data_IF_042970634956
#
_entry.id   IF_042970634956
#
_cell.length_a   1.000
_cell.length_b   1.000
_cell.length_c   1.000
_cell.angle_alpha   90.00
_cell.angle_beta   90.00
_cell.angle_gamma   90.00
#
_symmetry.space_group_name_H-M   'P 1'
#
loop_
_entity.id
_entity.type
_entity.pdbx_description
1 polymer ?
#
# COMPACT_ATOMS: atom_id res chain seq x y z
N UNK A 1 0.58 -30.90 1.86
CA UNK A 1 0.51 -29.33 2.22
C UNK A 1 -0.25 -28.58 1.85
N UNK A 2 -0.60 -27.63 2.67
CA UNK A 2 -1.80 -26.94 3.53
C UNK A 2 -2.11 -25.70 1.95
N UNK A 3 -3.06 -25.23 1.84
CA UNK A 3 -3.27 -24.38 0.89
C UNK A 3 -3.69 -23.08 1.63
N UNK A 4 -2.77 -21.86 1.41
CA UNK A 4 -3.40 -20.53 2.34
C UNK A 4 -3.40 -20.09 1.38
N UNK A 5 -4.31 -18.49 2.32
CA UNK A 5 -4.01 -17.31 1.22
C UNK A 5 -3.81 -16.09 2.57
N UNK A 6 -3.47 -15.01 2.34
CA UNK A 6 -3.40 -14.28 3.78
C UNK A 6 -3.66 -12.86 2.32
N UNK A 7 -4.07 -12.12 3.29
CA UNK A 7 -4.88 -10.63 2.69
C UNK A 7 -4.93 -9.37 4.19
N UNK A 8 -4.73 -8.16 3.72
CA UNK A 8 -4.87 -6.88 5.00
C UNK A 8 -6.19 -7.43 5.53
N UNK A 9 -6.25 -6.95 6.55
CA UNK A 9 -7.69 -7.01 7.61
C UNK A 9 -9.10 -6.03 6.44
N UNK A 10 -8.46 -4.78 6.03
CA UNK A 10 -9.27 -4.08 5.40
C UNK A 10 -8.83 -3.75 4.10
N UNK A 11 -9.71 -3.49 2.72
CA UNK A 11 -9.41 -3.14 1.74
C UNK A 11 -10.44 -1.92 1.61
N UNK A 12 -10.20 -0.85 1.40
CA UNK A 12 -11.32 0.74 1.32
C UNK A 12 -10.62 1.49 -0.01
N UNK A 13 -11.61 1.36 -0.92
CA UNK A 13 -11.36 2.10 -2.41
C UNK A 13 -12.65 2.69 -2.95
N UNK A 14 -12.28 3.95 -2.94
CA UNK A 14 -13.15 5.24 -3.36
C UNK A 14 -12.79 6.69 -3.74
N UNK A 15 -14.09 7.41 -4.15
CA UNK A 15 -13.87 8.49 -4.69
C UNK A 15 -13.81 9.42 -3.25
N UNK A 16 -12.45 10.04 -2.85
CA UNK A 16 -12.18 11.03 -1.24
C UNK A 16 -12.12 9.78 0.02
N UNK A 17 -11.38 8.54 -0.73
CA UNK A 17 -11.44 7.77 0.61
C UNK A 17 -10.54 8.54 1.62
N UNK A 18 -9.62 9.19 1.69
CA UNK A 18 -8.55 10.01 2.46
C UNK A 18 -9.23 10.65 3.43
N UNK A 19 -10.97 11.58 2.87
CA UNK A 19 -11.38 12.50 4.01
C UNK A 19 -12.01 11.66 4.93
N UNK A 20 -11.86 9.80 5.29
CA UNK A 20 -12.30 9.01 5.73
C UNK A 20 -11.23 8.01 6.93
N UNK A 21 -9.89 8.38 6.21
CA UNK A 21 -8.71 7.61 7.13
C UNK A 21 -8.90 7.36 8.44
N UNK A 22 -9.11 8.61 8.96
CA UNK A 22 -9.32 8.88 10.36
C UNK A 22 -10.29 8.17 11.18
N UNK A 23 -11.63 8.22 10.39
CA UNK A 23 -12.42 6.97 11.00
C UNK A 23 -11.82 5.35 11.07
N UNK A 24 -10.97 4.89 10.26
CA UNK A 24 -10.52 3.60 9.72
C UNK A 24 -9.34 3.36 10.67
N UNK A 25 -8.55 4.35 11.03
CA UNK A 25 -7.24 3.97 11.62
C UNK A 25 -8.15 4.39 13.60
N UNK A 26 -8.70 5.31 13.80
CA UNK A 26 -9.53 5.23 15.48
C UNK A 26 -8.98 4.05 15.64
N UNK A 27 -10.09 3.65 15.48
CA UNK A 27 -9.95 1.97 15.78
C UNK A 27 -8.35 0.69 16.44
N UNK A 28 -7.82 1.62 16.07
CA UNK A 28 -6.42 0.60 15.72
C UNK A 28 -5.39 1.61 17.05
N UNK A 29 -5.59 2.74 16.83
CA UNK A 29 -5.71 3.44 17.75
C UNK A 29 -5.42 5.34 17.90
N UNK A 30 -5.30 5.87 18.61
CA UNK A 30 -5.42 7.44 19.27
C UNK A 30 -4.37 8.51 18.73
N UNK A 31 -3.28 7.51 18.04
CA UNK A 31 -1.97 8.23 18.17
C UNK A 31 -1.28 7.77 17.14
N UNK A 32 -1.09 8.64 15.59
CA UNK A 32 -0.68 8.21 14.79
C UNK A 32 0.65 8.67 14.50
N UNK A 33 2.00 7.90 13.99
CA UNK A 33 2.71 8.79 13.18
C UNK A 33 2.70 8.29 11.28
N UNK A 34 2.52 9.27 11.00
CA UNK A 34 1.99 9.15 9.56
C UNK A 34 3.35 9.82 8.86
N UNK A 35 3.65 8.55 7.59
CA UNK A 35 4.90 9.44 6.97
C UNK A 35 4.66 9.32 6.00
N UNK A 36 4.99 10.15 4.95
CA UNK A 36 5.23 10.99 3.58
C UNK A 36 6.18 11.62 3.46
N UNK A 37 7.09 11.81 2.60
CA UNK A 37 7.62 12.26 1.66
C UNK A 37 7.05 14.13 1.55
N UNK A 38 7.75 14.96 0.99
CA UNK A 38 7.27 16.44 0.76
C UNK A 38 6.05 16.54 -0.05
N UNK A 39 6.50 16.19 -0.69
CA UNK A 39 5.34 16.08 -2.27
C UNK A 39 3.92 15.74 -1.82
N UNK A 40 4.08 14.46 -1.19
CA UNK A 40 2.90 13.83 -0.65
C UNK A 40 1.92 14.73 -0.15
N UNK A 41 3.10 14.93 1.45
CA UNK A 41 2.28 15.78 2.29
C UNK A 41 1.80 17.34 1.74
N UNK A 42 2.43 17.73 0.38
CA UNK A 42 1.84 19.08 0.17
C UNK A 42 0.56 18.55 -0.51
N UNK A 43 0.58 17.53 -1.62
CA UNK A 43 -0.85 16.63 -1.89
C UNK A 43 -1.95 16.65 -1.42
N UNK A 44 -1.86 15.48 0.18
CA UNK A 44 -2.86 15.18 0.76
C UNK A 44 -2.54 15.59 2.76
N UNK A 45 -1.55 16.03 3.22
CA UNK A 45 -1.34 16.05 4.03
C UNK A 45 -2.77 16.88 4.89
N UNK A 46 -3.20 18.30 4.51
CA UNK A 46 -4.60 18.87 4.94
C UNK A 46 -5.54 17.76 4.81
N UNK A 47 -6.00 16.73 4.10
CA UNK A 47 -6.89 16.48 3.92
C UNK A 47 -6.86 14.82 5.12
N UNK A 48 -5.57 14.57 4.98
CA UNK A 48 -5.36 13.73 6.34
C UNK A 48 -5.18 14.24 7.57
N UNK A 49 -4.44 15.35 7.95
CA UNK A 49 -4.55 15.97 9.03
C UNK A 49 -6.31 16.56 9.92
N UNK A 50 -7.29 16.94 8.50
CA UNK A 50 -8.33 17.58 8.86
C UNK A 50 -9.45 16.12 9.39
N UNK A 51 -8.98 14.72 8.75
CA UNK A 51 -9.41 13.78 9.08
C UNK A 51 -9.28 13.21 10.24
N UNK A 52 -8.16 12.94 10.34
CA UNK A 52 -7.58 12.71 11.70
C UNK A 52 -8.53 13.42 13.02
N UNK A 53 -8.11 15.29 12.75
CA UNK A 53 -9.00 15.79 13.55
C UNK A 53 -9.83 15.86 13.54
N UNK A 54 -10.81 15.49 12.73
CA UNK A 54 -12.40 14.95 12.78
C UNK A 54 -12.56 13.21 13.87
N UNK A 55 -11.88 12.56 13.03
CA UNK A 55 -12.07 11.45 14.62
C UNK A 55 -11.59 11.53 15.44
N UNK A 56 -10.57 12.19 15.84
CA UNK A 56 -10.12 12.32 17.29
C UNK A 56 -8.56 11.55 17.53
N UNK A 57 -7.96 11.74 16.43
CA UNK A 57 -6.86 10.81 15.87
C UNK A 57 -6.12 11.77 16.22
N UNK A 58 -5.33 11.89 17.22
CA UNK A 58 -3.74 12.88 17.06
C UNK A 58 -2.34 12.08 15.99
N UNK A 59 -2.41 13.02 14.94
CA UNK A 59 -1.88 12.58 14.18
C UNK A 59 -0.22 13.31 13.54
N UNK A 60 0.56 12.74 14.15
CA UNK A 60 2.32 13.26 14.10
C UNK A 60 2.85 13.20 12.22
N UNK A 61 2.88 14.19 11.67
CA UNK A 61 3.28 14.10 10.26
C UNK A 61 4.74 13.52 10.20
N UNK A 62 5.18 13.20 9.91
CA UNK A 62 7.13 12.81 9.68
C UNK A 62 7.22 12.81 8.36
N UNK A 63 8.26 13.45 7.29
CA UNK A 63 8.69 13.57 6.36
C UNK A 63 9.61 12.39 5.76
N UNK A 64 9.72 11.24 4.85
CA UNK A 64 10.21 10.35 3.88
C UNK A 64 11.34 11.01 3.93
N UNK A 65 12.46 10.45 3.40
CA UNK A 65 13.82 10.43 3.16
C UNK A 65 13.93 10.00 1.84
N UNK A 66 12.96 9.72 0.78
CA UNK A 66 13.01 8.67 0.00
C UNK A 66 13.26 7.31 -0.65
N UNK A 67 14.38 7.32 0.33
CA UNK A 67 14.76 5.92 0.30
C UNK A 67 14.43 4.54 1.57
N UNK A 68 13.83 3.12 0.99
CA UNK A 68 13.27 2.56 2.18
C UNK A 68 15.00 1.47 2.33
N UNK A 69 15.62 1.94 3.37
CA UNK A 69 16.50 1.35 3.82
C UNK A 69 16.97 1.38 5.51
N UNK A 70 17.45 0.59 5.81
CA UNK A 70 17.45 0.39 7.21
C UNK A 70 17.55 1.53 8.14
N UNK A 71 18.85 2.15 8.20
CA UNK A 71 18.77 4.05 9.06
C UNK A 71 17.55 4.73 8.68
N UNK A 72 16.88 4.48 7.54
CA UNK A 72 15.46 5.32 7.62
C UNK A 72 14.33 5.07 8.13
N UNK A 73 14.40 3.49 8.22
CA UNK A 73 13.70 2.79 8.93
C UNK A 73 13.84 3.13 10.20
N UNK A 74 14.92 3.06 10.68
CA UNK A 74 15.92 3.02 12.37
C UNK A 74 15.19 4.42 12.71
N UNK A 75 15.30 5.40 12.01
CA UNK A 75 14.96 6.61 12.56
C UNK A 75 13.48 7.31 12.83
N UNK A 76 12.70 6.55 11.73
CA UNK A 76 11.49 6.14 11.91
C UNK A 76 11.05 5.97 12.74
N UNK A 77 11.38 4.62 13.49
CA UNK A 77 10.91 4.03 14.64
C UNK A 77 10.90 4.41 15.73
N UNK A 78 12.55 5.15 16.05
CA UNK A 78 12.72 5.90 17.17
C UNK A 78 11.65 7.37 17.16
N UNK A 79 11.10 7.90 15.88
CA UNK A 79 10.48 8.90 16.25
C UNK A 79 9.14 8.54 16.50
N UNK A 80 8.37 7.09 15.93
CA UNK A 80 7.36 6.45 16.49
C UNK A 80 7.24 6.47 17.79
N UNK A 81 8.37 6.20 18.50
CA UNK A 81 8.67 5.65 20.23
C UNK A 81 8.43 7.15 20.69
N UNK A 82 8.84 8.01 19.97
CA UNK A 82 9.27 9.36 20.85
C UNK A 82 7.57 10.19 21.04
N UNK A 83 6.77 9.63 20.21
CA UNK A 83 5.41 10.29 19.83
C UNK A 83 4.48 9.75 20.21
N UNK A 84 4.87 8.13 21.25
CA UNK A 84 4.33 6.99 21.71
C UNK A 84 3.37 7.30 20.41
N UNK A 85 3.49 6.61 19.36
CA UNK A 85 2.28 5.87 18.38
C UNK A 85 2.04 4.75 18.59
N UNK A 86 0.36 4.59 18.01
CA UNK A 86 -0.25 3.08 18.59
C UNK A 86 -0.50 2.95 17.52
N UNK A 87 -0.36 3.59 16.53
CA UNK A 87 -0.68 3.24 14.47
C UNK A 87 0.39 4.31 13.84
N UNK A 88 0.71 3.06 12.82
CA UNK A 88 1.85 3.78 11.82
C UNK A 88 0.96 3.78 10.41
N UNK A 89 0.80 5.14 9.42
CA UNK A 89 0.22 5.52 8.09
C UNK A 89 1.11 5.85 7.66
N UNK A 90 1.69 4.83 6.27
CA UNK A 90 2.51 5.35 5.19
C UNK A 90 1.06 5.78 4.00
N UNK A 91 1.55 7.41 3.55
CA UNK A 91 0.87 7.65 2.64
C UNK A 91 1.68 8.19 1.40
N UNK A 92 1.78 7.33 0.34
CA UNK A 92 2.63 7.87 -0.88
C UNK A 92 2.87 7.05 -1.71
N UNK A 93 3.91 6.56 -2.54
CA UNK A 93 4.13 5.40 -3.31
C UNK A 93 5.00 4.63 -2.44
N UNK A 94 5.57 3.26 -3.45
CA UNK A 94 5.90 2.27 -2.69
C UNK A 94 7.02 1.71 -1.67
N UNK A 95 8.18 3.13 -2.12
CA UNK A 95 9.24 3.28 -0.83
C UNK A 95 8.80 3.51 0.35
N UNK A 96 7.79 4.89 0.34
CA UNK A 96 7.10 4.84 1.62
C UNK A 96 6.65 4.23 2.15
N UNK A 97 5.76 3.30 1.45
CA UNK A 97 4.74 1.87 1.94
C UNK A 97 5.76 1.10 2.72
N UNK A 98 6.55 0.88 1.95
CA UNK A 98 7.57 -0.57 2.72
C UNK A 98 8.10 -0.13 3.68
N UNK A 99 8.64 1.28 3.77
CA UNK A 99 9.20 2.10 4.75
C UNK A 99 8.24 2.29 6.22
N UNK A 100 7.39 2.29 5.85
CA UNK A 100 6.01 2.36 6.87
C UNK A 100 5.50 0.79 7.12
N UNK A 101 5.80 -0.32 6.42
CA UNK A 101 5.29 -1.61 6.92
C UNK A 101 6.25 -1.71 7.75
N UNK A 102 7.90 -1.93 7.69
CA UNK A 102 8.78 -2.09 8.27
C UNK A 102 9.05 -1.16 9.59
N UNK A 103 8.38 -0.02 10.15
CA UNK A 103 8.76 0.60 10.58
C UNK A 103 7.60 0.20 11.86
N UNK A 104 5.94 -0.21 11.15
CA UNK A 104 5.08 -0.61 12.18
C UNK A 104 5.74 -1.99 12.43
N UNK A 105 6.38 -3.29 11.63
CA UNK A 105 6.79 -4.66 12.03
C UNK A 105 7.53 -4.11 13.28
N UNK A 106 8.60 -3.20 13.36
CA UNK A 106 10.04 -3.20 14.02
C UNK A 106 8.85 -2.33 15.35
N UNK A 107 8.03 -1.65 15.65
CA UNK A 107 6.98 -0.94 16.78
C UNK A 107 5.99 -2.26 17.11
N UNK A 108 5.96 -3.38 16.23
CA UNK A 108 4.82 -3.97 16.96
C UNK A 108 3.19 -3.31 16.81
N UNK A 109 3.35 -2.70 15.77
CA UNK A 109 1.88 -1.69 15.91
C UNK A 109 1.20 -1.93 14.37
N UNK A 110 -0.09 -2.25 14.41
CA UNK A 110 -1.04 -1.96 13.48
C UNK A 110 -0.45 -0.64 12.16
N UNK A 111 -0.31 -1.18 10.92
CA UNK A 111 -0.10 -0.22 9.90
C UNK A 111 -1.45 0.06 9.08
N UNK A 112 -1.71 1.19 8.61
CA UNK A 112 -2.25 1.43 7.63
C UNK A 112 -1.48 2.29 6.48
N UNK A 113 -2.09 1.61 4.98
CA UNK A 113 -1.34 1.81 4.02
C UNK A 113 -2.37 2.51 2.90
N UNK A 114 -1.62 4.04 2.42
CA UNK A 114 -2.72 4.27 1.50
C UNK A 114 -1.55 5.28 0.59
N UNK A 115 -1.80 4.57 -0.51
CA UNK A 115 -1.06 4.41 -2.28
C UNK A 115 -1.81 6.12 -2.59
N UNK A 116 -0.81 6.81 -2.82
CA UNK A 116 -1.18 7.83 -3.67
C UNK A 116 -1.46 7.60 -5.17
N UNK A 117 -0.71 6.21 -5.78
CA UNK A 117 -0.64 5.57 -7.35
C UNK A 117 -0.93 4.34 -6.74
N UNK A 118 -1.18 3.67 -8.19
CA UNK A 118 -1.19 2.79 -8.59
C UNK A 118 -0.42 2.14 -9.37
N UNK A 119 0.90 1.85 -9.17
CA UNK A 119 1.84 2.01 -10.18
C UNK A 119 2.47 0.10 -9.66
N UNK A 120 2.15 -0.24 -8.83
CA UNK A 120 2.48 -1.80 -8.72
C UNK A 120 1.45 -2.39 -7.30
N UNK A 121 1.69 -3.98 -7.05
CA UNK A 121 0.44 -4.69 -5.96
C UNK A 121 1.26 -4.59 -4.91
N UNK A 122 2.59 -3.93 -4.37
CA UNK A 122 3.45 -4.18 -3.04
C UNK A 122 2.00 -3.67 -2.13
N UNK A 123 1.32 -2.42 -2.34
CA UNK A 123 0.34 -2.33 -1.20
C UNK A 123 -0.29 -3.38 -0.39
N UNK A 124 -0.38 -4.21 -0.66
CA UNK A 124 -1.56 -5.19 0.49
C UNK A 124 -0.21 -6.28 0.39
N UNK A 125 0.68 -6.36 0.13
CA UNK A 125 1.48 -7.78 0.52
C UNK A 125 2.33 -7.64 1.86
N UNK A 126 2.42 -9.04 2.23
CA UNK A 126 3.50 -9.15 3.99
C UNK A 126 4.99 -9.05 3.38
N UNK A 127 5.31 -8.08 2.58
CA UNK A 127 6.78 -8.06 2.22
C UNK A 127 7.24 -6.60 1.70
N UNK A 128 8.38 -6.24 2.43
CA UNK A 128 8.93 -4.71 1.66
C UNK A 128 10.27 -5.52 1.38
N UNK A 129 10.64 -4.36 0.15
CA UNK A 129 11.64 -4.49 -0.38
C UNK A 129 12.71 -3.60 0.39
N UNK A 130 13.69 -3.65 0.52
CA UNK A 130 14.98 -3.13 1.29
C UNK A 130 16.31 -3.06 0.25
N UNK A 131 16.54 -1.15 0.55
CA UNK A 131 17.43 -1.01 -0.38
C UNK A 131 18.77 -0.42 0.33
N UNK A 132 19.43 -0.49 -0.79
CA UNK A 132 20.90 0.36 0.35
C UNK A 132 20.89 1.77 0.13
N UNK A 133 21.73 3.00 0.55
CA UNK A 133 21.61 4.50 0.48
C UNK A 133 22.05 4.53 -0.90
N UNK A 134 22.46 4.13 -1.85
CA UNK A 134 23.03 4.52 -3.23
C UNK A 134 21.41 3.69 -4.22
N UNK A 135 20.74 3.25 -3.50
CA UNK A 135 19.30 2.59 -4.59
C UNK A 135 19.39 1.15 -4.98
N UNK A 136 20.25 0.44 -4.52
CA UNK A 136 20.72 -0.93 -5.01
C UNK A 136 19.51 -1.69 -4.21
N UNK A 137 19.33 -2.69 -4.83
CA UNK A 137 18.63 -4.03 -3.92
C UNK A 137 19.16 -4.63 -2.47
N UNK A 138 18.75 -4.16 -0.76
CA UNK A 138 19.82 -4.92 0.09
C UNK A 138 18.81 -6.23 0.44
N UNK A 139 17.46 -6.03 -0.02
CA UNK A 139 17.35 -7.48 0.54
C UNK A 139 15.28 -7.12 0.47
N UNK A 140 14.97 -8.28 0.71
CA UNK A 140 13.67 -8.35 1.20
C UNK A 140 13.13 -8.96 3.03
N UNK A 141 12.25 -8.37 2.99
CA UNK A 141 11.57 -8.05 4.72
C UNK A 141 10.39 -8.68 4.47
N UNK A 142 10.04 -9.80 4.85
CA UNK A 142 8.85 -10.53 5.11
C UNK A 142 8.03 -10.12 6.44
N UNK A 143 6.86 -10.28 6.17
CA UNK A 143 6.24 -10.20 7.73
C UNK A 143 5.38 -10.63 7.74
N UNK A 144 4.93 -11.38 9.19
CA UNK A 144 3.96 -12.58 9.65
C UNK A 144 2.41 -12.07 9.48
N UNK A 145 2.19 -11.00 9.14
CA UNK A 145 1.03 -10.49 8.77
C UNK A 145 1.07 -9.40 7.58
N UNK A 146 -0.48 -9.15 7.01
CA UNK A 146 -0.39 -8.32 6.06
C UNK A 146 -0.46 -6.74 6.40
N UNK A 147 -0.37 -5.71 5.65
CA UNK A 147 -1.12 -4.49 6.62
C UNK A 147 -2.60 -4.45 7.31
N UNK A 148 -2.71 -3.79 7.91
CA UNK A 148 -3.90 -4.04 8.72
C UNK A 148 -5.21 -3.42 7.92
N UNK A 149 -4.83 -2.30 6.78
CA UNK A 149 -5.85 -1.40 6.25
C UNK A 149 -5.12 -1.33 5.25
N UNK A 150 -5.33 -1.03 3.97
CA UNK A 150 -5.14 -0.34 2.80
C UNK A 150 -6.36 0.28 2.59
N UNK A 151 -5.81 1.93 2.04
CA UNK A 151 -7.09 3.35 1.56
C UNK A 151 -6.56 3.27 0.18
N UNK A 152 -7.39 3.11 -1.09
CA UNK A 152 -7.36 3.80 -2.26
C UNK A 152 -8.00 4.97 -2.60
N UNK A 153 -7.99 6.11 -2.64
CA UNK A 153 -8.13 7.68 -2.75
C UNK A 153 -8.44 7.34 -4.62
N UNK A 154 -9.45 7.22 -5.18
CA UNK A 154 -9.35 7.21 -6.54
C UNK A 154 -9.28 8.54 -7.14
N UNK A 155 -9.70 9.76 -6.55
CA UNK A 155 -9.45 10.77 -7.01
C UNK A 155 -7.93 11.03 -7.06
N UNK A 156 -6.84 10.62 -5.63
CA UNK A 156 -6.04 11.16 -5.70
C UNK A 156 -5.05 10.23 -6.96
N UNK A 157 -5.12 8.77 -7.02
CA UNK A 157 -5.15 8.24 -7.98
C UNK A 157 -5.11 8.43 -9.49
N UNK A 158 -6.44 8.82 -9.55
CA UNK A 158 -6.76 9.20 -10.89
C UNK A 158 -5.77 10.81 -11.22
N UNK A 159 -5.39 11.34 -10.71
CA UNK A 159 -4.59 12.87 -10.58
C UNK A 159 -3.43 12.53 -10.70
N UNK A 160 -2.70 11.39 -10.86
CA UNK A 160 -1.50 10.66 -10.62
C UNK A 160 -0.90 10.78 -12.31
N UNK A 161 0.21 10.94 -12.33
CA UNK A 161 0.63 10.71 -13.42
C UNK A 161 0.36 9.26 -14.54
N UNK A 162 -0.23 9.13 -15.86
CA UNK A 162 -1.04 8.08 -16.04
C UNK A 162 -0.23 6.69 -16.93
N UNK A 163 1.16 7.36 -16.70
CA UNK A 163 2.60 6.52 -16.97
C UNK A 163 2.15 5.19 -15.83
N UNK A 164 2.38 5.94 -14.66
CA UNK A 164 2.19 5.16 -13.24
C UNK A 164 0.96 3.71 -13.31
N UNK A 165 0.08 4.30 -13.33
CA UNK A 165 -1.19 3.26 -13.72
C UNK A 165 -0.75 2.35 -14.82
N UNK A 166 -0.19 3.05 -15.97
CA UNK A 166 0.38 1.94 -17.08
C UNK A 166 1.01 0.88 -16.42
N UNK A 167 2.01 1.57 -15.49
CA UNK A 167 3.25 0.38 -14.57
C UNK A 167 2.41 -0.34 -14.34
N UNK A 168 1.32 -0.21 -13.14
CA UNK A 168 0.40 -1.23 -12.41
C UNK A 168 -0.40 -2.18 -13.20
N UNK A 169 -0.74 -1.38 -14.18
CA UNK A 169 -1.60 -2.26 -15.39
C UNK A 169 -0.18 -3.73 -16.04
N UNK A 170 0.69 -3.14 -16.22
CA UNK A 170 1.88 -4.14 -16.86
C UNK A 170 2.30 -5.03 -15.19
N UNK A 171 2.79 -4.69 -14.10
CA UNK A 171 2.35 -5.32 -13.12
C UNK A 171 1.69 -6.19 -12.44
N UNK A 172 0.50 -5.85 -12.65
CA UNK A 172 -0.97 -6.69 -12.55
C UNK A 172 -1.04 -7.53 -13.72
N UNK A 173 -0.95 -7.46 -14.76
CA UNK A 173 -0.85 -8.35 -16.36
C UNK A 173 0.03 -9.79 -15.89
N UNK A 174 1.39 -9.51 -15.68
CA UNK A 174 1.05 -11.41 -14.49
C UNK A 174 1.46 -11.84 -14.14
N UNK A 175 0.63 -11.30 -12.97
CA UNK A 175 -0.16 -12.18 -11.86
C UNK A 175 -0.76 -13.39 -12.25
N UNK A 176 -1.88 -13.26 -13.15
CA UNK A 176 -2.64 -14.37 -13.48
C UNK A 176 -1.62 -15.80 -14.15
N UNK A 177 -0.99 -15.27 -14.76
CA UNK A 177 0.10 -16.04 -15.79
C UNK A 177 0.95 -16.98 -14.78
N UNK A 178 1.37 -15.80 -13.84
CA UNK A 178 2.34 -16.49 -12.94
C UNK A 178 1.66 -17.43 -11.89
N UNK A 179 0.34 -17.31 -11.37
CA UNK A 179 -0.72 -17.90 -10.33
C UNK A 179 -0.60 -19.07 -11.13
N UNK A 180 -1.24 -18.83 -12.51
CA UNK A 180 -1.48 -20.22 -13.15
C UNK A 180 -0.17 -20.82 -13.20
N UNK A 181 0.94 -20.64 -13.61
CA UNK A 181 1.97 -21.62 -13.87
C UNK A 181 2.43 -22.11 -12.31
N UNK A 182 2.46 -21.50 -11.23
CA UNK A 182 2.72 -22.04 -9.67
C UNK A 182 1.26 -22.91 -9.38
N UNK A 183 0.30 -22.71 -9.64
CA UNK A 183 -0.78 -23.69 -9.42
C UNK A 183 -0.42 -24.72 -10.54
N UNK A 184 -0.30 -25.16 -11.49
CA UNK A 184 0.02 -25.94 -12.63
C UNK A 184 1.53 -26.88 -11.75
N UNK A 185 2.14 -26.73 -11.61
CA UNK A 185 3.53 -26.82 -10.75
C UNK A 185 3.43 -27.40 -9.53
N UNK A 186 2.24 -26.88 -8.90
CA UNK A 186 2.17 -27.27 -7.59
C UNK A 186 3.12 -26.56 -6.66
N UNK A 187 3.81 -25.51 -6.82
CA UNK A 187 5.06 -24.76 -5.98
C UNK A 187 4.18 -24.32 -4.93
N UNK A 188 4.75 -23.50 -3.84
CA UNK A 188 4.34 -22.66 -3.03
C UNK A 188 4.05 -21.62 -2.91
N UNK A 189 3.29 -21.23 -2.35
CA UNK A 189 3.16 -19.30 -2.66
C UNK A 189 3.94 -18.47 -1.59
N UNK A 190 4.05 -17.50 -1.34
CA UNK A 190 4.61 -16.28 -0.34
C UNK A 190 3.93 -16.76 0.43
N UNK A 191 2.87 -17.03 0.78
CA UNK A 191 2.12 -17.01 1.97
C UNK A 191 2.44 -18.47 2.45
N UNK A 192 2.90 -19.41 2.42
CA UNK A 192 3.69 -20.51 2.51
C UNK A 192 2.86 -21.56 2.52
N UNK A 193 1.97 -21.76 2.12
CA UNK A 193 1.34 -23.14 1.23
C UNK A 193 0.84 -23.29 -0.30
N UNK A 194 0.44 -24.08 -0.70
CA UNK A 194 -0.42 -24.45 -2.06
C UNK A 194 -1.28 -23.24 -2.58
N UNK A 195 -1.57 -23.11 -3.53
CA UNK A 195 -2.37 -21.84 -3.97
C UNK A 195 -3.58 -22.45 -3.62
N UNK A 196 -4.67 -21.60 -3.08
CA UNK A 196 -6.29 -21.45 -3.23
C UNK A 196 -6.38 -21.40 -4.46
N UNK A 197 -8.06 -21.96 -4.56
CA UNK A 197 -8.85 -21.57 -5.66
C UNK A 197 -9.52 -20.01 -5.55
N UNK A 198 -9.60 -19.30 -4.25
CA UNK A 198 -9.76 -18.02 -3.97
C UNK A 198 -8.55 -17.09 -4.72
N UNK A 199 -7.36 -17.79 -4.52
CA UNK A 199 -6.32 -16.68 -4.94
C UNK A 199 -6.08 -17.32 -6.38
N UNK A 200 -6.38 -18.42 -7.07
CA UNK A 200 -6.53 -18.25 -8.60
C UNK A 200 -7.24 -17.51 -9.51
N UNK A 201 -8.73 -18.06 -8.25
CA UNK A 201 -9.72 -16.93 -9.30
C UNK A 201 -9.47 -15.37 -9.02
N UNK A 202 -9.27 -14.79 -7.68
CA UNK A 202 -8.85 -13.52 -8.19
C UNK A 202 -7.88 -13.17 -9.21
N UNK A 203 -6.50 -14.13 -9.13
CA UNK A 203 -5.76 -14.13 -10.53
C UNK A 203 -6.39 -13.85 -11.80
N UNK A 204 -7.17 -14.57 -12.00
CA UNK A 204 -7.86 -14.73 -13.38
C UNK A 204 -8.63 -13.53 -13.45
N UNK A 205 -9.76 -13.18 -12.42
CA UNK A 205 -10.52 -11.60 -12.11
C UNK A 205 -9.59 -10.32 -12.59
N UNK A 206 -8.04 -10.48 -12.18
CA UNK A 206 -7.51 -9.36 -12.21
C UNK A 206 -6.98 -8.96 -13.85
N UNK A 207 -6.74 -10.38 -14.29
CA UNK A 207 -6.04 -10.62 -15.99
C UNK A 207 -7.81 -9.83 -16.64
N UNK A 208 -8.72 -10.43 -16.62
CA UNK A 208 -10.10 -10.20 -17.19
C UNK A 208 -10.34 -8.77 -17.03
N UNK A 209 -10.21 -8.24 -15.74
CA UNK A 209 -10.49 -6.62 -15.84
C UNK A 209 -9.47 -5.90 -16.22
N UNK A 210 -8.29 -6.32 -16.09
CA UNK A 210 -6.93 -5.26 -17.08
C UNK A 210 -7.79 -5.00 -18.91
N UNK A 211 -8.31 -6.41 -19.14
CA UNK A 211 -8.66 -6.72 -20.83
C UNK A 211 -10.09 -5.81 -20.82
N UNK A 212 -10.62 -5.48 -19.84
CA UNK A 212 -11.94 -5.19 -20.35
C UNK A 212 -12.17 -3.62 -19.92
N UNK A 213 -11.20 -2.80 -18.57
CA UNK A 213 -11.20 -1.94 -18.65
C UNK A 213 -9.61 -1.01 -18.49
N UNK A 214 -8.79 -1.61 -18.56
CA UNK A 214 -7.18 -1.02 -18.29
C UNK A 214 -7.34 0.10 -19.57
N UNK A 215 -7.88 0.09 -20.99
CA UNK A 215 -7.62 1.22 -21.94
C UNK A 215 -8.69 2.46 -21.55
N UNK A 216 -9.77 2.04 -21.08
CA UNK A 216 -10.80 3.31 -20.26
C UNK A 216 -10.04 3.88 -19.22
N UNK A 217 -9.84 3.08 -18.40
CA UNK A 217 -8.98 3.81 -17.26
C UNK A 217 -7.78 4.39 -17.28
N UNK A 218 -7.49 4.08 -18.81
CA UNK A 218 -6.00 5.05 -19.19
C UNK A 218 -6.30 6.45 -19.56
N UNK A 219 -7.41 6.36 -20.68
CA UNK A 219 -7.75 7.45 -21.07
C UNK A 219 -8.50 8.84 -19.96
N UNK A 220 -9.24 7.87 -19.07
CA UNK A 220 -9.63 8.66 -17.73
C UNK A 220 -8.61 9.50 -16.93
N UNK A 221 -7.67 8.34 -16.73
CA UNK A 221 -6.54 9.24 -16.02
C UNK A 221 -5.65 10.35 -16.55
N UNK A 222 -5.47 10.16 -18.03
CA UNK A 222 -5.02 10.98 -18.99
C UNK A 222 -5.60 11.92 -19.18
N UNK A 223 -6.74 12.31 -18.30
CA UNK A 223 -7.54 13.90 -18.26
C UNK A 223 -7.95 13.79 -16.50
N UNK A 224 -7.23 13.16 -15.79
CA UNK A 224 -7.10 13.58 -14.71
C UNK A 224 -9.24 13.21 -13.87
N UNK A 225 -9.53 12.13 -14.40
CA UNK A 225 -11.15 12.19 -14.34
C UNK A 225 -11.38 10.75 -13.61
N UNK A 226 -11.60 10.50 -12.34
CA UNK A 226 -12.00 9.23 -11.96
C UNK A 226 -13.32 8.34 -12.23
N UNK A 227 -13.01 7.62 -12.87
CA UNK A 227 -14.37 6.98 -13.42
C UNK A 227 -14.83 5.86 -12.94
N UNK A 228 -15.56 4.56 -13.65
CA UNK A 228 -15.42 3.56 -12.98
C UNK A 228 -14.65 2.16 -12.75
N UNK A 229 -13.74 2.75 -14.61
CA UNK A 229 -12.50 1.91 -15.31
C UNK A 229 -11.38 2.49 -13.73
N UNK A 230 -11.39 3.53 -12.74
CA UNK A 230 -10.16 3.70 -12.30
C UNK A 230 -10.65 3.35 -11.00
#
# INVERSE_FOLDING_TARGET
MLKVIQSPAKYIQGPDALYHIGKYTKPLGERALIIADKFVMDLAGSIVKDSMTQYEVNGHFEQFHGECTHKEIDRLVEIAKQQAALVIIGVGGGKTLDTAKAVAYKCQLPVVISPTIASTDAPTSALSVIYTELGAFDSYLFYPKNPDIVVMDTNVIASAPPRLLVAGMGDALATYFEARACSRAQKQTMAGGKTTLAALALAELCYHTLLEDGYKAKLAVSRSVCTTAV
#
